data_IF_149482790488
#
_entry.id   IF_149482790488
#
_cell.length_a   1.000
_cell.length_b   1.000
_cell.length_c   1.000
_cell.angle_alpha   90.00
_cell.angle_beta   90.00
_cell.angle_gamma   90.00
#
_symmetry.space_group_name_H-M   'P 1'
#
loop_
_entity.id
_entity.type
_entity.pdbx_description
1 polymer ?
#
# COMPACT_ATOMS: atom_id res chain seq x y z
N UNK A 1 -4.02 -11.94 -12.10
CA UNK A 1 -3.55 -10.31 -12.29
C UNK A 1 -3.31 -9.83 -11.47
N UNK A 2 -2.09 -9.10 -11.68
CA UNK A 2 -2.12 -8.31 -10.26
C UNK A 2 -2.33 -6.98 -10.73
N UNK A 3 -2.61 -5.94 -9.68
CA UNK A 3 -2.14 -4.46 -9.90
C UNK A 3 -0.96 -3.86 -8.94
N UNK A 4 -0.72 -3.04 -9.58
CA UNK A 4 0.67 -2.20 -8.25
C UNK A 4 0.26 -1.27 -8.44
N UNK A 5 0.19 0.11 -6.86
CA UNK A 5 0.17 1.25 -6.95
C UNK A 5 1.08 1.65 -5.90
N UNK A 6 1.05 2.82 -5.37
CA UNK A 6 1.91 3.54 -4.84
C UNK A 6 1.30 3.66 -3.18
N UNK A 7 1.93 3.91 -2.17
CA UNK A 7 1.36 4.59 -0.95
C UNK A 7 2.04 5.80 -0.74
N UNK A 8 0.86 6.53 0.49
CA UNK A 8 1.61 7.65 1.23
C UNK A 8 3.74 7.71 1.87
N UNK A 9 3.15 6.08 2.35
CA UNK A 9 4.48 6.17 3.18
C UNK A 9 6.11 5.69 2.22
N UNK A 10 6.10 5.94 0.81
CA UNK A 10 6.32 5.76 -0.33
C UNK A 10 6.52 4.14 -0.12
N UNK A 11 6.22 3.37 -0.34
CA UNK A 11 5.76 1.96 -0.39
C UNK A 11 5.38 1.56 -1.72
N UNK A 12 5.13 0.26 -2.17
CA UNK A 12 4.09 0.01 -3.79
C UNK A 12 2.76 -1.27 -3.19
N UNK A 13 1.86 -0.95 -3.13
CA UNK A 13 0.89 -1.90 -2.89
C UNK A 13 0.47 -2.56 -3.93
N UNK A 14 0.46 -4.49 -3.60
CA UNK A 14 0.35 -5.13 -4.98
C UNK A 14 -1.02 -5.46 -4.32
N UNK A 15 -2.11 -5.71 -5.16
CA UNK A 15 -3.44 -6.48 -5.06
C UNK A 15 -3.78 -7.36 -6.29
N UNK A 16 -4.09 -8.81 -5.56
CA UNK A 16 -4.45 -9.57 -6.31
C UNK A 16 -5.88 -8.74 -7.24
N UNK A 17 -6.09 -8.93 -8.60
CA UNK A 17 -7.29 -8.31 -9.55
C UNK A 17 -8.61 -7.86 -8.80
N UNK A 18 -8.85 -9.38 -7.48
CA UNK A 18 -10.41 -9.09 -7.35
C UNK A 18 -10.15 -8.17 -6.42
N UNK A 19 -9.03 -8.02 -5.38
CA UNK A 19 -9.76 -6.66 -3.92
C UNK A 19 -9.33 -5.49 -4.91
N UNK A 20 -8.24 -5.20 -5.86
CA UNK A 20 -7.97 -3.67 -6.74
C UNK A 20 -9.09 -3.48 -7.18
N UNK A 21 -10.31 -4.45 -8.09
CA UNK A 21 -11.88 -4.15 -8.44
C UNK A 21 -12.31 -3.20 -7.65
N UNK A 22 -12.28 -3.87 -6.23
CA UNK A 22 -12.93 -3.18 -4.90
C UNK A 22 -12.38 -2.17 -4.36
N UNK A 23 -10.71 -1.85 -4.19
CA UNK A 23 -10.48 -0.17 -3.82
C UNK A 23 -10.73 0.80 -5.32
N UNK A 24 -10.54 0.05 -6.34
CA UNK A 24 -10.74 1.23 -7.51
C UNK A 24 -12.37 1.73 -7.75
N UNK A 25 -13.43 0.52 -7.48
CA UNK A 25 -14.40 1.52 -7.38
C UNK A 25 -15.17 2.53 -6.10
N UNK A 26 -14.40 1.99 -5.16
CA UNK A 26 -13.88 3.06 -3.64
C UNK A 26 -13.44 4.14 -3.84
N UNK A 27 -12.81 3.97 -4.58
CA UNK A 27 -11.54 5.34 -5.06
C UNK A 27 -12.48 6.28 -6.26
N UNK A 28 -12.64 5.60 -7.29
CA UNK A 28 -13.91 6.17 -8.65
C UNK A 28 -15.27 6.77 -7.96
N UNK A 29 -16.16 6.35 -6.71
CA UNK A 29 -17.02 6.71 -6.36
C UNK A 29 -16.84 8.06 -5.27
N UNK A 30 -15.66 8.23 -4.93
CA UNK A 30 -15.62 9.73 -4.14
C UNK A 30 -15.65 11.05 -4.79
N UNK A 31 -16.11 11.84 -4.06
CA UNK A 31 -16.56 13.16 -5.08
C UNK A 31 -15.15 13.66 -5.16
N UNK A 32 -15.13 14.05 -6.51
CA UNK A 32 -14.39 15.13 -7.03
C UNK A 32 -13.80 16.58 -7.14
N UNK A 33 -15.12 16.81 -5.98
CA UNK A 33 -14.69 18.65 -5.87
C UNK A 33 -13.86 18.62 -4.76
N UNK A 34 -13.80 17.13 -3.51
CA UNK A 34 -12.53 17.58 -2.48
C UNK A 34 -11.20 17.80 -3.11
N UNK A 35 -10.08 18.80 -2.38
CA UNK A 35 -8.58 18.25 -3.13
C UNK A 35 -8.24 17.30 -2.62
N UNK A 36 -8.67 17.00 -1.35
CA UNK A 36 -7.69 15.69 -0.77
C UNK A 36 -8.39 14.23 -1.33
N UNK A 37 -9.37 13.79 -1.73
CA UNK A 37 -9.96 13.05 -2.74
C UNK A 37 -9.42 12.83 -4.12
N UNK A 38 -9.33 13.91 -4.20
CA UNK A 38 -8.40 14.11 -5.80
C UNK A 38 -6.89 13.80 -5.83
N UNK A 39 -6.64 14.47 -4.81
CA UNK A 39 -4.94 13.67 -4.10
C UNK A 39 -4.18 12.55 -4.20
N UNK A 40 -5.90 12.00 -3.54
CA UNK A 40 -5.47 10.30 -3.34
C UNK A 40 -5.71 9.45 -4.45
N UNK A 41 -6.83 9.88 -5.59
CA UNK A 41 -7.17 9.16 -6.58
C UNK A 41 -6.08 9.23 -7.50
N UNK A 42 -5.25 10.23 -7.32
CA UNK A 42 -3.70 10.63 -8.54
C UNK A 42 -2.75 9.79 -8.05
N UNK A 43 -2.79 9.94 -6.80
CA UNK A 43 -1.73 9.03 -6.33
C UNK A 43 -2.17 7.56 -6.29
N UNK A 44 -3.09 6.94 -5.89
CA UNK A 44 -3.53 5.44 -5.96
C UNK A 44 -3.54 4.98 -7.06
N UNK A 45 -4.53 5.61 -7.92
CA UNK A 45 -5.48 5.33 -9.63
C UNK A 45 -4.07 5.53 -10.47
N UNK A 46 -3.91 7.28 -10.12
CA UNK A 46 -2.57 7.96 -11.29
C UNK A 46 -1.60 6.95 -11.01
N UNK A 47 -0.60 6.26 -10.23
CA UNK A 47 0.22 5.06 -10.01
C UNK A 47 -0.50 3.67 -10.31
N UNK A 48 -1.65 3.27 -10.75
CA UNK A 48 -2.06 2.21 -10.67
C UNK A 48 -1.39 1.32 -11.79
N UNK A 49 -0.99 0.42 -11.75
CA UNK A 49 -0.18 -0.40 -13.10
C UNK A 49 -0.32 -1.94 -13.08
N UNK A 50 -0.75 -2.37 -14.13
CA UNK A 50 -1.47 -3.84 -13.88
C UNK A 50 0.13 -4.76 -13.91
N UNK A 51 0.22 -5.71 -13.19
CA UNK A 51 1.40 -6.31 -13.39
C UNK A 51 1.41 -7.97 -13.43
N UNK A 52 2.08 -8.60 -14.45
CA UNK A 52 1.88 -9.92 -14.36
C UNK A 52 3.36 -10.87 -13.55
N UNK A 53 2.23 -11.77 -13.09
CA UNK A 53 3.26 -12.93 -12.15
C UNK A 53 3.99 -13.69 -12.98
N UNK A 54 5.38 -13.78 -13.58
CA UNK A 54 5.48 -15.59 -14.35
C UNK A 54 5.42 -16.16 -13.75
N UNK A 55 5.93 -17.78 -14.30
CA UNK A 55 5.95 -18.91 -13.82
C UNK A 55 6.46 -19.44 -12.91
N UNK A 56 7.65 -18.38 -12.51
CA UNK A 56 8.34 -18.03 -11.01
C UNK A 56 7.93 -17.64 -10.21
N UNK A 57 6.60 -17.09 -10.41
CA UNK A 57 6.55 -16.07 -9.01
C UNK A 57 7.20 -15.10 -8.99
N UNK A 58 7.77 -14.19 -10.10
CA UNK A 58 8.57 -12.97 -10.19
C UNK A 58 7.33 -11.99 -11.01
N UNK A 59 7.16 -10.88 -10.19
CA UNK A 59 6.78 -9.33 -10.86
C UNK A 59 7.84 -8.86 -11.33
N UNK A 60 7.97 -8.05 -12.27
CA UNK A 60 9.15 -6.99 -12.82
C UNK A 60 8.28 -5.82 -12.17
N UNK A 61 8.74 -4.87 -11.46
CA UNK A 61 8.42 -3.45 -10.70
C UNK A 61 8.69 -2.73 -12.03
N UNK A 62 7.76 -1.76 -12.67
CA UNK A 62 7.74 -0.56 -13.62
C UNK A 62 8.88 0.21 -12.65
N UNK A 63 9.61 0.86 -13.92
CA UNK A 63 10.46 1.81 -13.33
C UNK A 63 10.14 3.12 -12.77
N UNK A 64 9.27 3.72 -13.31
CA UNK A 64 8.64 4.81 -11.97
C UNK A 64 8.01 4.51 -10.60
N UNK A 65 7.26 3.32 -10.41
CA UNK A 65 6.80 2.54 -9.31
C UNK A 65 8.20 2.06 -8.33
N UNK A 66 9.26 1.61 -9.04
CA UNK A 66 10.71 1.55 -8.54
C UNK A 66 11.16 2.67 -7.63
N UNK A 67 11.24 3.91 -8.10
CA UNK A 67 11.35 5.21 -8.13
C UNK A 67 10.70 5.94 -7.36
N UNK A 68 9.67 5.55 -7.35
CA UNK A 68 8.84 5.90 -6.34
C UNK A 68 9.00 5.32 -4.87
N UNK A 69 8.57 4.15 -5.01
CA UNK A 69 9.41 3.29 -3.98
C UNK A 69 10.69 3.18 -3.14
N UNK A 70 11.62 3.92 -4.07
CA UNK A 70 13.39 4.20 -3.91
C UNK A 70 13.33 2.66 -3.06
N UNK A 71 12.61 1.84 -4.23
CA UNK A 71 13.76 0.24 -4.23
C UNK A 71 14.93 0.32 -4.80
N UNK A 72 16.00 0.08 -4.12
CA UNK A 72 17.02 -0.21 -5.03
C UNK A 72 18.23 -1.28 -4.77
N UNK A 73 18.13 -1.75 -3.32
CA UNK A 73 19.19 -3.03 -2.95
C UNK A 73 18.32 -4.51 -2.56
N UNK A 74 17.37 -4.18 -1.64
CA UNK A 74 17.15 -4.97 -0.94
C UNK A 74 16.14 -4.94 -0.55
N UNK A 75 15.18 -5.19 -0.47
CA UNK A 75 13.22 -5.54 -0.07
C UNK A 75 12.58 -6.17 0.82
N UNK A 76 11.93 -5.55 1.31
CA UNK A 76 11.21 -6.04 2.09
C UNK A 76 9.19 -6.38 1.73
N UNK A 77 8.39 -7.74 1.96
CA UNK A 77 7.17 -7.94 1.21
C UNK A 77 6.50 -8.07 2.67
N UNK A 78 5.60 -7.51 3.09
CA UNK A 78 4.72 -7.17 3.98
C UNK A 78 3.28 -7.81 3.32
N UNK A 79 2.57 -8.91 4.27
CA UNK A 79 1.55 -9.41 4.14
C UNK A 79 0.50 -8.50 4.76
N UNK A 80 -0.86 -8.11 4.54
CA UNK A 80 -1.79 -7.26 5.33
C UNK A 80 -3.37 -7.85 4.89
N UNK A 81 -2.65 -9.22 4.32
CA UNK A 81 -4.54 -10.02 4.25
C UNK A 81 -4.85 -9.81 3.21
N UNK A 82 -5.35 -8.35 2.43
CA UNK A 82 -5.98 -8.59 1.22
C UNK A 82 -4.93 -7.79 0.38
N UNK A 83 -3.89 -7.68 0.63
CA UNK A 83 -2.57 -7.03 -0.18
C UNK A 83 -1.18 -7.53 0.29
N UNK A 84 -0.20 -7.08 -0.47
CA UNK A 84 1.19 -6.69 -0.05
C UNK A 84 1.42 -5.43 0.13
N UNK A 85 2.51 -5.30 0.64
CA UNK A 85 3.23 -3.66 1.04
C UNK A 85 4.36 -4.49 0.14
N UNK A 86 5.29 -3.37 -0.55
CA UNK A 86 7.05 -3.62 -1.06
C UNK A 86 7.44 -2.69 -0.77
N UNK A 87 8.61 -3.04 -0.36
CA UNK A 87 9.37 -1.73 0.56
C UNK A 87 10.65 -2.03 0.31
N UNK A 88 12.07 -0.69 0.54
CA UNK A 88 12.86 -0.80 0.72
C UNK A 88 13.30 -1.21 2.02
N UNK A 89 14.41 -2.19 2.11
CA UNK A 89 14.65 -2.71 3.72
C UNK A 89 14.83 -1.77 4.41
N UNK A 90 15.83 -0.56 4.05
CA UNK A 90 15.86 0.44 5.33
C UNK A 90 14.85 1.20 5.50
N UNK A 91 14.35 1.98 4.51
CA UNK A 91 13.14 2.57 4.63
C UNK A 91 11.67 1.95 5.61
N UNK A 92 11.63 0.61 5.09
CA UNK A 92 10.87 -0.03 6.29
C UNK A 92 10.95 -0.06 7.65
N UNK A 93 12.66 -0.64 7.88
CA UNK A 93 13.14 -0.52 9.45
C UNK A 93 13.02 0.98 9.90
N UNK A 94 13.12 2.35 9.34
CA UNK A 94 13.07 3.39 10.15
C UNK A 94 11.73 3.70 10.41
N UNK A 95 10.47 3.42 8.91
CA UNK A 95 9.14 3.49 9.47
C UNK A 95 8.92 3.12 10.52
N UNK A 96 8.83 1.53 10.68
CA UNK A 96 8.73 0.32 11.76
C UNK A 96 9.42 1.21 13.38
N UNK A 97 10.62 1.50 13.24
CA UNK A 97 10.95 2.31 14.61
C UNK A 97 9.99 3.20 15.10
N UNK A 98 9.90 4.43 14.01
CA UNK A 98 8.92 5.55 14.34
C UNK A 98 7.78 5.04 14.96
N UNK A 99 6.86 3.52 14.14
CA UNK A 99 5.46 3.49 14.14
C UNK A 99 5.82 3.10 15.67
N UNK A 100 6.61 1.88 16.18
CA UNK A 100 6.88 1.33 17.28
C UNK A 100 6.92 2.48 18.93
N UNK A 101 7.77 3.21 18.35
CA UNK A 101 8.20 4.39 19.38
C UNK A 101 7.29 5.34 19.29
N UNK A 102 6.14 5.87 18.63
CA UNK A 102 4.96 6.86 19.06
C UNK A 102 3.80 5.66 19.69
N UNK A 103 4.22 4.45 19.80
CA UNK A 103 3.21 3.54 20.86
C UNK A 103 2.23 3.09 19.59
N UNK A 104 1.62 2.37 20.38
CA UNK A 104 0.29 1.87 19.59
C UNK A 104 -0.70 2.45 20.77
N UNK A 105 -1.55 2.74 20.20
CA UNK A 105 -2.89 3.33 20.87
C UNK A 105 -3.32 2.81 21.75
N UNK A 106 -3.48 3.91 22.92
CA UNK A 106 -3.68 2.84 23.98
C UNK A 106 -5.31 2.57 23.97
N UNK A 107 -6.31 1.32 24.88
CA UNK A 107 -7.26 1.00 24.16
C UNK A 107 -8.46 1.74 24.26
N UNK A 108 -8.23 3.35 24.58
CA UNK A 108 -8.98 4.49 24.54
C UNK A 108 -9.28 5.03 23.59
N UNK A 109 -7.97 4.92 22.72
CA UNK A 109 -7.52 6.06 21.66
C UNK A 109 -7.68 5.16 19.96
N UNK A 110 -8.03 3.49 20.65
CA UNK A 110 -8.30 2.57 19.40
C UNK A 110 -10.06 3.26 18.53
N UNK A 111 -9.61 2.86 17.39
CA UNK A 111 -11.22 2.73 16.82
C UNK A 111 -11.89 1.44 17.17
N UNK A 112 -13.48 1.95 17.66
CA UNK A 112 -13.86 1.08 18.06
C UNK A 112 -14.36 -0.60 17.33
N UNK A 113 -13.62 -0.33 16.47
CA UNK A 113 -12.92 -1.61 15.03
C UNK A 113 -12.34 -2.81 16.04
N UNK A 114 -11.20 -2.25 16.13
CA UNK A 114 -10.10 -2.56 16.90
C UNK A 114 -10.21 -3.34 18.10
N UNK A 115 -11.12 -2.06 18.63
CA UNK A 115 -11.07 -2.67 19.91
C UNK A 115 -11.99 -4.04 19.93
N UNK A 116 -12.86 -4.70 19.09
CA UNK A 116 -13.67 -5.99 18.96
C UNK A 116 -12.47 -6.63 18.49
N UNK A 117 -11.52 -6.76 17.83
CA UNK A 117 -10.34 -7.81 17.51
C UNK A 117 -9.98 -9.12 18.57
N UNK A 118 -10.27 -10.11 18.51
CA UNK A 118 -9.50 -10.92 19.62
C UNK A 118 -8.34 -11.21 18.17
N UNK A 119 -6.98 -11.35 19.10
CA UNK A 119 -5.95 -11.88 18.56
C UNK A 119 -5.36 -12.64 19.53
#
# INVERSE_FOLDING_TARGET
RWFSTVDRDECLLLYPLPEWEQVEGQLSALPNLDRQTRRLQRLLLGHATEVVMDSHGRILVPPPLRAFARLDHRTVLIGQGNKFELWDESRWTENRSVWLAEGMPAGTDLPTELANLRL
#
